data_IF_236240536036
#
_entry.id   IF_236240536036
#
_cell.length_a   1.000
_cell.length_b   1.000
_cell.length_c   1.000
_cell.angle_alpha   90.00
_cell.angle_beta   90.00
_cell.angle_gamma   90.00
#
_symmetry.space_group_name_H-M   'P 1'
#
loop_
_entity.id
_entity.type
_entity.pdbx_description
1 polymer ?
#
# COMPACT_ATOMS: atom_id res chain seq x y z
N UNK A 1 -53.70 -12.10 -49.45
CA UNK A 1 -52.52 -11.99 -48.99
C UNK A 1 -52.85 -12.04 -47.48
N UNK A 2 -51.67 -13.21 -47.04
CA UNK A 2 -51.54 -13.84 -45.70
C UNK A 2 -50.38 -14.83 -45.35
N UNK A 3 -49.30 -13.69 -44.41
CA UNK A 3 -47.81 -14.38 -44.55
C UNK A 3 -47.99 -15.39 -43.54
N UNK A 4 -47.28 -16.40 -43.68
CA UNK A 4 -46.85 -17.78 -43.22
C UNK A 4 -45.39 -17.14 -42.54
N UNK A 5 -45.89 -16.90 -41.22
CA UNK A 5 -44.77 -16.47 -40.21
C UNK A 5 -43.75 -18.05 -39.82
N UNK A 6 -42.77 -18.21 -40.29
CA UNK A 6 -41.87 -18.83 -39.92
C UNK A 6 -41.57 -19.05 -38.33
N UNK A 7 -41.42 -19.44 -37.22
CA UNK A 7 -40.67 -19.39 -36.13
C UNK A 7 -40.11 -20.49 -36.31
N UNK A 8 -39.00 -19.88 -35.61
CA UNK A 8 -37.26 -20.67 -35.23
C UNK A 8 -37.60 -21.73 -34.55
N UNK A 9 -38.03 -23.00 -34.55
CA UNK A 9 -37.39 -23.84 -34.06
C UNK A 9 -36.21 -23.32 -32.84
N UNK A 10 -36.64 -23.34 -31.51
CA UNK A 10 -35.67 -23.76 -30.51
C UNK A 10 -35.65 -24.35 -30.00
N UNK A 11 -34.42 -25.19 -30.24
CA UNK A 11 -34.17 -26.54 -29.63
C UNK A 11 -34.22 -26.50 -27.72
N UNK A 12 -34.87 -25.95 -27.04
CA UNK A 12 -34.54 -26.30 -25.92
C UNK A 12 -33.88 -28.03 -25.29
N UNK A 13 -32.53 -27.38 -25.42
CA UNK A 13 -31.95 -28.21 -24.79
C UNK A 13 -32.09 -28.58 -23.19
N UNK A 14 -32.78 -29.87 -23.30
CA UNK A 14 -33.63 -30.95 -21.88
C UNK A 14 -32.05 -30.87 -21.00
N UNK A 15 -32.46 -29.46 -19.77
CA UNK A 15 -31.58 -29.61 -18.65
C UNK A 15 -30.93 -30.70 -18.49
N UNK A 16 -32.15 -31.51 -18.18
CA UNK A 16 -31.51 -32.85 -17.61
C UNK A 16 -30.56 -33.68 -18.04
N UNK A 17 -30.71 -33.29 -19.54
CA UNK A 17 -29.55 -33.91 -20.48
C UNK A 17 -27.99 -33.65 -20.56
N UNK A 18 -28.02 -32.33 -19.90
CA UNK A 18 -26.77 -31.18 -19.78
C UNK A 18 -26.56 -31.68 -18.28
N UNK A 19 -27.13 -31.81 -17.27
CA UNK A 19 -26.91 -32.40 -15.66
C UNK A 19 -26.81 -34.00 -15.21
N UNK A 20 -27.48 -34.78 -16.26
CA UNK A 20 -26.96 -36.39 -16.30
C UNK A 20 -25.64 -36.55 -16.36
N UNK A 21 -25.15 -35.78 -18.13
CA UNK A 21 -23.69 -35.40 -18.14
C UNK A 21 -22.91 -34.69 -18.24
N UNK A 22 -22.85 -33.85 -17.03
CA UNK A 22 -22.25 -33.21 -16.24
C UNK A 22 -22.10 -34.57 -14.49
N UNK A 23 -21.77 -35.36 -14.68
CA UNK A 23 -21.10 -36.19 -13.71
C UNK A 23 -19.93 -35.21 -13.28
N UNK A 24 -19.99 -34.69 -12.50
CA UNK A 24 -18.86 -33.83 -11.20
C UNK A 24 -18.61 -35.63 -10.86
N UNK A 25 -17.54 -36.08 -11.29
CA UNK A 25 -16.91 -36.97 -10.31
C UNK A 25 -16.85 -36.15 -9.25
N UNK A 26 -17.02 -36.48 -7.71
CA UNK A 26 -16.57 -36.06 -6.75
C UNK A 26 -15.24 -36.75 -6.61
N UNK A 27 -14.05 -36.05 -7.50
CA UNK A 27 -12.45 -37.26 -7.05
C UNK A 27 -12.10 -36.39 -5.62
N UNK A 28 -11.17 -37.16 -4.83
CA UNK A 28 -10.82 -36.82 -3.78
C UNK A 28 -9.79 -35.70 -3.95
N UNK A 29 -9.55 -35.32 -5.16
CA UNK A 29 -8.30 -34.51 -5.31
C UNK A 29 -9.35 -33.08 -5.87
N UNK A 30 -10.31 -32.41 -5.27
CA UNK A 30 -10.45 -31.15 -5.43
C UNK A 30 -9.35 -30.26 -5.59
N UNK A 31 -8.53 -30.56 -6.07
CA UNK A 31 -7.74 -29.15 -6.93
C UNK A 31 -8.25 -27.71 -6.85
N UNK A 32 -9.84 -27.88 -7.53
CA UNK A 32 -10.56 -26.58 -7.95
C UNK A 32 -11.02 -26.07 -6.33
N UNK A 33 -11.21 -26.71 -5.57
CA UNK A 33 -11.61 -26.38 -3.70
C UNK A 33 -10.57 -25.46 -3.46
N UNK A 34 -9.29 -25.79 -3.70
CA UNK A 34 -8.08 -24.86 -3.11
C UNK A 34 -8.09 -23.61 -4.11
N UNK A 35 -7.83 -23.74 -5.21
CA UNK A 35 -8.22 -22.08 -5.62
C UNK A 35 -9.48 -21.05 -5.33
N UNK A 36 -10.20 -22.01 -4.41
CA UNK A 36 -11.48 -20.87 -4.13
C UNK A 36 -11.27 -20.71 -2.87
N UNK A 37 -10.61 -21.45 -1.81
CA UNK A 37 -10.51 -21.06 -0.66
C UNK A 37 -10.15 -19.70 -0.62
N UNK A 38 -11.07 -18.97 0.12
CA UNK A 38 -10.65 -17.42 0.62
C UNK A 38 -9.37 -17.68 1.24
N UNK A 39 -8.62 -16.37 0.58
CA UNK A 39 -7.41 -16.43 2.16
C UNK A 39 -7.43 -16.82 3.17
N UNK A 40 -6.70 -17.27 3.96
CA UNK A 40 -7.22 -16.96 5.24
C UNK A 40 -6.91 -15.76 5.80
N UNK A 41 -7.38 -15.14 6.66
CA UNK A 41 -7.06 -13.57 6.74
C UNK A 41 -5.30 -13.51 7.11
N UNK A 42 -4.90 -12.91 6.83
CA UNK A 42 -3.52 -12.90 6.78
C UNK A 42 -3.36 -12.48 8.37
N UNK A 43 -2.01 -12.61 9.17
CA UNK A 43 -1.63 -12.29 9.81
C UNK A 43 -2.05 -10.96 10.30
N UNK A 44 -2.98 -10.32 10.56
CA UNK A 44 -2.85 -8.52 10.73
C UNK A 44 -2.28 -8.14 12.32
N UNK A 45 -1.60 -7.15 12.74
CA UNK A 45 -1.04 -6.48 13.48
C UNK A 45 -1.26 -5.25 13.53
N UNK A 46 -2.18 -4.87 15.04
CA UNK A 46 -2.26 -3.51 14.72
C UNK A 46 -1.25 -2.93 15.77
N UNK A 47 -0.60 -1.97 14.90
CA UNK A 47 0.48 -1.26 15.35
C UNK A 47 0.24 0.05 15.64
N UNK A 48 0.52 1.17 16.93
CA UNK A 48 0.42 2.14 17.28
C UNK A 48 1.44 2.94 17.39
N UNK A 49 2.00 3.57 16.04
CA UNK A 49 2.95 3.93 16.58
C UNK A 49 3.45 5.02 17.70
N UNK A 50 4.41 5.60 18.17
CA UNK A 50 4.78 6.72 18.50
C UNK A 50 5.19 8.30 18.22
N UNK A 51 5.15 9.46 18.33
CA UNK A 51 4.82 10.54 18.44
C UNK A 51 6.55 10.71 17.99
N UNK A 52 6.71 11.30 16.72
CA UNK A 52 8.62 12.16 16.54
C UNK A 52 8.27 13.41 16.19
N UNK A 53 8.69 13.92 15.06
CA UNK A 53 8.04 15.12 14.72
C UNK A 53 7.17 15.46 13.68
N UNK A 54 7.31 16.58 13.21
CA UNK A 54 6.20 17.00 12.58
C UNK A 54 6.53 18.04 10.99
N UNK A 55 6.43 17.69 9.40
CA UNK A 55 6.65 18.36 8.30
C UNK A 55 5.67 19.38 7.94
N UNK A 56 5.76 20.70 8.05
CA UNK A 56 5.02 21.51 7.43
C UNK A 56 5.27 21.86 6.12
N UNK A 57 4.86 21.30 5.04
CA UNK A 57 4.92 21.54 4.00
C UNK A 57 3.00 22.58 2.39
N UNK A 58 3.94 22.77 1.75
CA UNK A 58 2.57 23.25 0.72
C UNK A 58 2.88 22.67 -0.33
N UNK A 59 1.93 22.09 -0.85
CA UNK A 59 1.47 21.39 -2.51
C UNK A 59 1.74 22.65 -3.58
N UNK A 60 1.98 22.43 -4.68
CA UNK A 60 2.18 23.44 -5.99
C UNK A 60 1.20 24.43 -5.70
N UNK A 61 -0.24 23.51 -5.62
CA UNK A 61 -1.55 23.90 -5.99
C UNK A 61 -1.68 24.77 -4.52
N UNK A 62 -0.79 24.91 -3.75
CA UNK A 62 -0.77 25.82 -2.77
C UNK A 62 -1.55 25.43 -1.22
N UNK A 63 -2.08 24.25 -1.14
CA UNK A 63 -2.97 23.58 0.16
C UNK A 63 -1.25 23.47 0.56
N UNK A 64 -1.88 23.23 1.96
CA UNK A 64 -1.20 22.81 3.31
C UNK A 64 -1.00 21.64 3.73
N UNK A 65 0.19 20.87 3.84
CA UNK A 65 0.44 19.39 3.96
C UNK A 65 1.13 19.33 5.09
N UNK A 66 0.86 18.74 6.30
CA UNK A 66 1.48 17.89 7.14
C UNK A 66 2.01 16.76 7.78
N UNK A 67 3.13 16.22 7.70
CA UNK A 67 3.43 14.94 7.84
C UNK A 67 3.92 14.84 8.73
N UNK A 68 2.89 14.06 9.78
CA UNK A 68 3.75 13.45 11.04
C UNK A 68 4.79 12.07 10.74
N UNK A 69 5.78 12.19 11.07
CA UNK A 69 7.02 11.20 11.63
C UNK A 69 7.14 10.82 12.75
N UNK A 70 6.70 9.63 12.55
CA UNK A 70 6.15 8.23 14.03
C UNK A 70 7.32 7.32 13.97
N UNK A 71 7.52 6.84 15.06
CA UNK A 71 8.62 5.50 15.56
C UNK A 71 7.50 4.40 15.77
N UNK A 72 8.04 3.13 15.04
CA UNK A 72 7.49 2.01 15.75
C UNK A 72 8.71 0.74 15.10
N UNK A 73 8.80 -0.32 16.26
CA UNK A 73 9.72 -1.32 16.48
C UNK A 73 8.82 -2.53 15.30
N UNK A 74 7.76 -2.10 14.85
CA UNK A 74 7.31 -3.19 14.25
C UNK A 74 7.54 -2.92 12.38
N UNK A 75 8.31 -2.41 12.40
CA UNK A 75 9.30 -1.83 11.12
C UNK A 75 10.39 -2.28 11.04
N UNK A 76 11.35 -3.22 10.28
CA UNK A 76 12.18 -3.17 10.06
C UNK A 76 13.77 -1.76 9.82
N UNK A 77 14.61 -1.80 10.72
CA UNK A 77 15.22 -0.71 10.14
C UNK A 77 15.83 -0.89 9.03
N UNK A 78 16.53 -0.13 8.18
CA UNK A 78 17.51 0.03 7.23
C UNK A 78 18.66 -0.37 7.79
N UNK A 79 19.77 -0.55 6.21
CA UNK A 79 20.89 -0.91 6.55
C UNK A 79 21.42 0.68 7.38
N UNK A 80 22.64 0.09 8.49
CA UNK A 80 23.34 1.05 8.82
C UNK A 80 24.15 1.38 8.10
N UNK A 81 24.36 2.97 7.33
CA UNK A 81 25.28 3.61 6.73
C UNK A 81 26.05 4.66 7.25
N UNK A 82 27.02 5.17 6.82
CA UNK A 82 27.68 6.54 7.37
C UNK A 82 26.62 8.02 6.86
N UNK A 83 26.93 8.80 7.11
CA UNK A 83 26.79 10.06 6.04
C UNK A 83 27.92 9.73 5.02
N UNK A 84 29.09 9.77 4.63
CA UNK A 84 29.72 9.68 3.45
C UNK A 84 29.46 8.44 2.29
N UNK A 85 28.61 7.32 2.95
CA UNK A 85 28.24 6.33 2.11
C UNK A 85 26.76 6.76 1.74
N UNK A 86 25.61 7.37 2.40
CA UNK A 86 24.86 8.00 2.03
C UNK A 86 24.92 8.73 0.48
N UNK A 87 26.14 9.77 1.09
CA UNK A 87 26.23 10.86 -0.54
C UNK A 87 26.68 9.87 -1.33
N UNK A 88 27.60 8.75 -1.56
CA UNK A 88 28.12 7.71 -2.33
C UNK A 88 26.47 7.24 -3.07
N UNK A 89 25.90 6.72 -2.48
CA UNK A 89 24.75 6.46 -2.92
C UNK A 89 23.65 7.24 -3.48
N UNK A 90 23.77 8.23 -3.29
CA UNK A 90 22.96 9.63 -3.69
C UNK A 90 23.70 9.56 -5.08
N UNK A 91 24.86 9.94 -5.44
CA UNK A 91 25.85 10.09 -6.68
C UNK A 91 26.08 9.47 -7.20
N UNK A 92 25.42 8.12 -6.70
CA UNK A 92 25.51 6.93 -7.90
C UNK A 92 24.39 6.67 -8.89
N UNK A 93 25.17 5.93 -9.98
CA UNK A 93 24.26 5.52 -11.03
C UNK A 93 23.40 4.53 -10.88
N UNK A 94 23.70 4.08 -9.63
CA UNK A 94 22.47 2.57 -8.97
C UNK A 94 22.26 2.96 -7.77
N UNK A 95 21.09 4.21 -7.62
CA UNK A 95 20.62 4.57 -6.21
C UNK A 95 19.68 3.99 -5.67
N UNK A 96 19.20 2.30 -6.30
CA UNK A 96 18.25 1.44 -5.60
C UNK A 96 18.89 0.51 -4.38
N UNK A 97 20.48 0.48 -3.94
CA UNK A 97 20.99 0.32 -3.19
C UNK A 97 21.05 0.48 -1.88
N UNK A 98 20.12 1.51 -0.99
CA UNK A 98 19.48 2.02 -0.14
C UNK A 98 18.01 1.44 0.22
N UNK A 99 17.39 1.02 1.14
CA UNK A 99 16.03 0.92 1.33
C UNK A 99 15.56 1.69 2.26
N UNK A 100 14.89 2.32 2.86
CA UNK A 100 14.07 3.05 3.83
C UNK A 100 13.05 2.22 4.22
N UNK A 101 12.55 1.17 4.71
CA UNK A 101 11.12 0.59 5.23
C UNK A 101 10.51 1.87 5.70
N UNK A 102 9.26 2.05 5.56
CA UNK A 102 8.49 3.06 5.77
C UNK A 102 6.98 2.60 5.81
N UNK A 103 5.80 2.97 6.78
CA UNK A 103 4.59 2.92 6.28
C UNK A 103 3.90 4.20 6.69
N UNK A 104 3.39 4.62 5.53
CA UNK A 104 2.82 5.94 4.58
C UNK A 104 1.14 5.49 5.48
N UNK A 105 0.70 6.02 6.38
CA UNK A 105 -0.84 5.83 6.39
C UNK A 105 -1.52 7.03 5.46
N UNK A 106 -2.89 6.68 5.03
CA UNK A 106 -4.06 7.08 4.78
C UNK A 106 -3.85 8.64 5.21
N UNK A 107 -4.39 9.81 3.86
CA UNK A 107 -4.41 11.29 3.77
C UNK A 107 -5.64 11.23 4.67
N UNK A 108 -5.24 12.25 6.08
CA UNK A 108 -6.46 12.57 6.95
C UNK A 108 -6.92 13.83 6.34
N UNK A 109 -7.79 14.23 6.56
CA UNK A 109 -8.31 16.06 6.57
C UNK A 109 -8.41 16.13 8.13
N UNK A 110 -7.38 17.48 8.54
CA UNK A 110 -7.73 17.71 9.78
C UNK A 110 -7.30 19.56 9.74
N UNK A 111 -8.04 20.70 10.72
CA UNK A 111 -7.92 21.69 10.95
C UNK A 111 -7.14 22.24 11.23
N UNK A 112 -6.35 23.28 10.83
CA UNK A 112 -4.69 23.94 11.21
C UNK A 112 -5.37 24.75 12.51
N UNK A 113 -4.37 25.36 12.92
CA UNK A 113 -5.01 26.55 14.11
C UNK A 113 -5.17 27.88 13.98
N UNK A 114 -5.96 27.91 12.32
CA UNK A 114 -6.86 29.15 11.96
C UNK A 114 -7.85 28.55 11.24
N UNK A 115 -8.35 26.84 11.52
CA UNK A 115 -9.61 26.75 11.37
C UNK A 115 -9.59 26.67 9.98
N UNK A 116 -8.85 25.99 9.00
CA UNK A 116 -8.67 25.75 7.57
C UNK A 116 -8.38 24.09 7.47
N UNK A 117 -9.47 23.95 6.75
CA UNK A 117 -8.67 22.29 6.50
C UNK A 117 -7.55 21.89 5.59
N UNK A 118 -6.69 21.16 6.34
CA UNK A 118 -5.52 20.69 5.70
C UNK A 118 -5.06 19.28 5.90
N UNK A 119 -4.41 18.47 5.07
CA UNK A 119 -3.82 17.63 4.88
C UNK A 119 -2.57 17.20 5.66
N UNK A 120 -2.75 16.08 6.45
CA UNK A 120 -2.28 15.11 7.31
C UNK A 120 -1.96 13.96 6.65
N UNK A 121 -0.80 13.35 7.00
CA UNK A 121 -0.48 12.23 6.54
C UNK A 121 0.71 11.68 7.64
N UNK A 122 0.34 10.62 8.19
CA UNK A 122 1.34 9.76 9.34
C UNK A 122 2.36 9.06 8.54
N UNK A 123 3.64 8.86 8.71
CA UNK A 123 4.69 8.06 8.08
C UNK A 123 5.46 7.57 9.43
N UNK A 124 5.52 6.14 9.70
CA UNK A 124 6.55 5.80 10.80
C UNK A 124 7.51 4.65 10.21
N UNK A 125 8.41 4.80 11.17
CA UNK A 125 9.68 4.58 10.63
C UNK A 125 10.31 3.92 12.03
N UNK A 126 11.33 2.93 11.83
CA UNK A 126 11.89 2.37 12.88
C UNK A 126 12.60 3.42 13.70
N UNK A 127 12.87 3.01 15.32
CA UNK A 127 13.32 4.39 16.33
C UNK A 127 14.77 4.27 16.02
N UNK A 128 15.73 3.46 15.89
CA UNK A 128 17.02 3.68 15.63
C UNK A 128 17.01 4.42 14.44
N UNK A 129 16.69 4.24 13.10
CA UNK A 129 16.50 5.27 11.69
C UNK A 129 16.11 6.88 11.97
N UNK A 130 15.08 6.66 12.71
CA UNK A 130 14.48 7.92 13.58
C UNK A 130 15.25 8.89 13.69
N UNK A 131 16.55 8.25 14.90
CA UNK A 131 17.71 8.85 16.17
C UNK A 131 18.58 9.65 14.70
N UNK A 132 18.81 8.75 13.75
CA UNK A 132 19.74 9.12 12.69
C UNK A 132 18.74 9.93 12.04
N UNK A 133 18.08 10.60 11.43
CA UNK A 133 17.36 11.53 11.02
C UNK A 133 16.80 12.65 11.89
N UNK A 134 16.41 12.48 12.96
CA UNK A 134 16.22 13.39 13.99
C UNK A 134 17.75 14.28 14.60
N UNK A 135 18.90 13.63 14.19
CA UNK A 135 20.54 13.89 14.73
C UNK A 135 21.05 14.70 13.92
N UNK A 136 20.97 13.79 12.91
CA UNK A 136 21.96 14.19 11.66
C UNK A 136 20.99 15.00 10.43
N UNK A 137 21.59 16.06 9.90
CA UNK A 137 20.78 17.06 9.01
C UNK A 137 20.70 16.10 7.69
N UNK A 138 21.75 15.36 7.08
CA UNK A 138 22.16 15.09 5.70
C UNK A 138 20.56 13.90 5.71
N UNK A 139 20.73 13.61 6.57
CA UNK A 139 19.83 11.70 6.92
C UNK A 139 18.41 12.61 7.09
N UNK A 140 18.09 13.73 7.90
CA UNK A 140 16.66 14.07 7.81
C UNK A 140 16.48 14.68 6.31
N UNK A 141 17.27 15.34 5.78
CA UNK A 141 17.34 16.18 4.52
C UNK A 141 16.51 14.83 3.26
N UNK A 142 17.71 14.23 3.30
CA UNK A 142 17.37 12.58 2.17
C UNK A 142 16.39 12.08 2.94
N UNK A 143 15.64 11.78 3.69
CA UNK A 143 14.28 11.00 4.12
C UNK A 143 13.25 11.90 3.63
N UNK A 144 13.07 13.17 4.74
CA UNK A 144 12.22 14.15 4.06
C UNK A 144 11.91 14.34 2.42
N UNK A 145 12.94 14.24 1.64
CA UNK A 145 13.14 13.97 -0.10
C UNK A 145 12.49 12.59 -0.40
N UNK A 146 12.77 11.28 0.22
CA UNK A 146 12.24 9.94 0.05
C UNK A 146 10.60 10.41 0.56
N UNK A 147 10.04 10.91 1.51
CA UNK A 147 8.64 10.60 2.22
C UNK A 147 8.15 11.80 0.49
N UNK A 148 8.56 12.66 0.57
CA UNK A 148 7.66 13.33 -0.75
C UNK A 148 7.97 12.66 -1.89
N UNK A 149 8.92 12.07 -2.31
CA UNK A 149 8.98 11.15 -3.65
C UNK A 149 7.97 9.72 -3.71
N UNK A 150 7.62 9.34 -2.59
CA UNK A 150 6.77 8.34 -2.23
C UNK A 150 5.67 8.36 -2.65
#
# INVERSE_FOLDING_TARGET
MASSSKKPVFLDVDSSIVEKNLRFAEDPTDEFKKIFEEPLPYPSKLVQPTPGFCVKAREVAGQKVFVNICKTEAIPPPKEISVKELHEIITSECPGDYRVPMSIGDVKSEKDNKGQQVKVIDVAIHPSFFHKVDTIEEFKSFFIAVVFSG
#
